data_IF_514130310695
#
_entry.id   IF_514130310695
#
_cell.length_a   1.000
_cell.length_b   1.000
_cell.length_c   1.000
_cell.angle_alpha   90.00
_cell.angle_beta   90.00
_cell.angle_gamma   90.00
#
_symmetry.space_group_name_H-M   'P 1'
#
loop_
_entity.id
_entity.type
_entity.pdbx_description
1 polymer ?
#
# COMPACT_ATOMS: atom_id res chain seq x y z
N UNK A 1 -42.28 -3.30 12.97
CA UNK A 1 -41.00 -2.53 11.97
C UNK A 1 -39.36 -2.43 12.70
N UNK A 2 -38.68 -3.49 12.64
CA UNK A 2 -37.57 -3.51 13.11
C UNK A 2 -36.40 -2.74 12.15
N UNK A 3 -36.30 -1.37 12.57
CA UNK A 3 -35.07 -1.23 11.87
C UNK A 3 -34.00 -1.36 12.17
N UNK A 4 -33.21 -2.76 11.64
CA UNK A 4 -31.91 -2.96 11.56
C UNK A 4 -30.87 -2.31 11.27
N UNK A 5 -30.30 -1.03 11.94
CA UNK A 5 -29.21 -0.15 11.96
C UNK A 5 -27.76 -1.35 11.18
N UNK A 6 -28.24 -2.25 10.55
CA UNK A 6 -26.61 -2.70 9.59
C UNK A 6 -25.58 -1.73 9.44
N UNK A 7 -24.61 -0.95 10.95
CA UNK A 7 -23.78 -0.59 10.95
C UNK A 7 -22.91 -1.02 9.68
N UNK A 8 -22.62 -0.54 8.93
CA UNK A 8 -21.52 -0.51 7.77
C UNK A 8 -20.19 -0.37 8.25
N UNK A 9 -19.54 -1.08 8.43
CA UNK A 9 -17.91 -0.67 8.68
C UNK A 9 -17.97 0.63 8.03
N UNK A 10 -17.58 1.27 8.15
CA UNK A 10 -16.49 2.79 6.92
C UNK A 10 -15.90 2.21 5.72
N UNK A 11 -16.59 1.74 4.64
CA UNK A 11 -15.90 1.35 3.36
C UNK A 11 -14.59 1.90 3.58
N UNK A 12 -13.48 0.59 4.08
CA UNK A 12 -12.10 0.94 3.75
C UNK A 12 -11.59 1.52 2.79
N UNK A 13 -10.93 2.70 2.17
CA UNK A 13 -10.67 3.06 0.83
C UNK A 13 -9.89 1.93 0.63
N UNK A 14 -10.19 0.79 -0.74
CA UNK A 14 -8.99 0.26 -0.93
C UNK A 14 -7.51 0.80 -1.05
N UNK A 15 -7.69 1.33 -1.52
CA UNK A 15 -6.22 2.23 -1.76
C UNK A 15 -6.11 3.45 -0.80
N UNK A 16 -6.52 3.31 0.32
CA UNK A 16 -5.80 3.71 1.94
C UNK A 16 -4.70 3.73 2.16
N UNK A 17 -3.82 5.13 2.57
CA UNK A 17 -2.65 4.86 3.19
C UNK A 17 -2.51 3.29 4.24
N UNK A 18 -3.50 3.23 5.22
CA UNK A 18 -3.14 1.83 6.07
C UNK A 18 -3.16 0.66 5.39
N UNK A 19 -3.92 0.60 4.10
CA UNK A 19 -4.16 -0.57 3.36
C UNK A 19 -2.67 -0.61 2.58
N UNK A 20 -1.97 0.34 1.88
CA UNK A 20 -0.72 0.16 1.49
C UNK A 20 0.49 0.08 1.91
N UNK A 21 0.44 0.37 3.59
CA UNK A 21 1.11 -0.15 4.71
C UNK A 21 0.98 -1.65 4.94
N UNK A 22 0.45 -1.87 4.97
CA UNK A 22 0.07 -3.56 5.46
C UNK A 22 0.22 -4.07 4.04
N UNK A 23 0.19 -4.01 2.74
CA UNK A 23 0.92 -4.34 1.53
C UNK A 23 2.43 -4.58 1.89
N UNK A 24 2.86 -3.37 1.91
CA UNK A 24 4.63 -2.86 1.82
C UNK A 24 4.47 -3.94 3.11
N UNK A 25 4.21 -3.85 4.66
CA UNK A 25 4.41 -4.53 5.39
C UNK A 25 4.86 -5.94 5.17
N UNK A 26 3.75 -6.56 3.92
CA UNK A 26 3.99 -8.06 3.82
C UNK A 26 5.06 -8.50 2.85
N UNK A 27 5.51 -7.41 2.29
CA UNK A 27 6.80 -7.54 1.46
C UNK A 27 7.93 -7.58 2.07
N UNK A 28 8.00 -7.75 3.48
CA UNK A 28 9.42 -7.96 4.00
C UNK A 28 10.31 -8.62 3.94
N UNK A 29 10.43 -9.97 3.00
CA UNK A 29 11.80 -10.75 2.55
C UNK A 29 11.93 -9.90 1.59
N UNK A 30 11.51 -8.85 0.38
CA UNK A 30 11.43 -8.22 -0.58
C UNK A 30 12.21 -6.91 -0.53
N UNK A 31 11.35 -6.27 0.29
CA UNK A 31 11.99 -4.58 0.86
C UNK A 31 11.67 -5.05 2.52
N UNK A 32 12.82 -5.03 2.89
CA UNK A 32 13.51 -5.28 4.45
C UNK A 32 13.03 -3.95 4.78
N UNK A 33 12.30 -4.07 6.25
CA UNK A 33 11.75 -2.63 6.89
C UNK A 33 12.81 -1.42 7.51
N UNK A 34 14.54 -2.51 7.51
CA UNK A 34 15.23 -1.53 7.91
C UNK A 34 16.55 -1.41 6.40
N UNK A 35 15.83 -1.27 5.38
CA UNK A 35 15.96 -1.09 3.70
C UNK A 35 15.92 0.61 3.69
N UNK A 36 16.80 1.19 3.29
CA UNK A 36 16.34 2.45 2.50
C UNK A 36 15.46 2.66 1.43
N UNK A 37 15.08 1.42 1.00
CA UNK A 37 13.89 1.42 -0.29
C UNK A 37 12.69 0.95 0.99
N UNK A 38 12.52 0.59 1.97
CA UNK A 38 10.99 1.21 2.86
C UNK A 38 11.17 2.33 3.33
N UNK A 39 11.76 2.82 3.39
CA UNK A 39 11.34 4.07 4.19
C UNK A 39 11.44 5.19 2.34
N UNK A 40 11.40 5.19 1.58
CA UNK A 40 11.63 5.65 0.26
C UNK A 40 9.58 5.41 -0.36
N UNK A 41 10.01 3.93 -0.05
CA UNK A 41 8.18 3.65 -0.25
C UNK A 41 7.17 4.19 0.61
N UNK A 42 7.55 4.49 1.78
CA UNK A 42 6.39 4.98 3.06
C UNK A 42 6.25 6.37 2.57
N UNK A 43 7.27 7.18 1.96
CA UNK A 43 7.09 8.51 1.39
C UNK A 43 6.29 8.45 -0.33
N UNK A 44 6.57 7.68 -1.21
CA UNK A 44 6.31 7.35 -2.29
C UNK A 44 4.66 6.84 -1.80
N UNK A 45 3.84 6.50 -0.97
CA UNK A 45 2.41 5.77 -0.83
C UNK A 45 1.56 7.28 -0.73
N UNK A 46 2.43 8.13 0.21
CA UNK A 46 1.78 9.55 0.01
C UNK A 46 1.63 10.17 -0.83
N UNK A 47 1.83 10.18 -1.83
CA UNK A 47 1.09 10.33 -2.91
C UNK A 47 -0.12 9.10 -4.07
N UNK A 48 -1.34 9.69 -4.02
CA UNK A 48 -2.34 9.17 -4.42
C UNK A 48 -2.59 8.25 -5.29
N UNK A 49 -2.00 9.13 -6.64
CA UNK A 49 -1.62 8.05 -7.82
C UNK A 49 -0.52 6.85 -7.57
N UNK A 50 0.39 7.38 -7.24
CA UNK A 50 1.81 6.23 -6.87
C UNK A 50 1.30 5.12 -6.02
N UNK A 51 0.21 5.60 -5.06
CA UNK A 51 -0.40 4.29 -4.27
C UNK A 51 -1.38 3.40 -4.59
N UNK A 52 -2.43 4.18 -5.82
CA UNK A 52 -3.15 3.45 -6.45
C UNK A 52 -2.42 1.89 -7.09
N UNK A 53 -1.28 2.81 -7.77
CA UNK A 53 -1.14 1.91 -8.84
C UNK A 53 0.05 0.78 -7.81
N UNK A 54 0.36 0.88 -6.96
CA UNK A 54 1.40 0.22 -6.18
C UNK A 54 0.43 -0.88 -5.34
N UNK A 55 -1.03 -0.57 -5.30
CA UNK A 55 -1.67 -1.66 -5.03
C UNK A 55 -2.80 -2.42 -6.11
N UNK A 56 -2.29 -1.64 -7.07
CA UNK A 56 -3.08 -2.53 -8.44
C UNK A 56 -2.24 -2.98 -9.29
N UNK A 57 -0.41 -3.20 -9.03
CA UNK A 57 -0.16 -4.24 -9.51
C UNK A 57 0.09 -5.49 -8.74
N UNK A 58 0.74 -6.54 -9.31
CA UNK A 58 0.52 -8.15 -8.54
C UNK A 58 1.64 -8.17 -7.64
N UNK A 59 1.59 -8.81 -6.68
CA UNK A 59 2.90 -9.25 -5.46
C UNK A 59 4.49 -8.96 -5.65
N UNK A 60 4.81 -9.90 -7.20
CA UNK A 60 5.55 -10.46 -7.85
C UNK A 60 6.17 -8.83 -8.40
N UNK A 61 5.68 -7.43 -8.75
CA UNK A 61 6.40 -6.76 -10.06
C UNK A 61 6.24 -5.79 -8.86
N UNK A 62 5.66 -5.79 -7.63
CA UNK A 62 5.76 -5.03 -6.56
C UNK A 62 6.85 -4.14 -5.70
N UNK A 63 7.57 -4.90 -5.74
CA UNK A 63 9.57 -4.63 -5.35
C UNK A 63 10.37 -4.06 -6.57
N UNK A 64 9.94 -4.61 -7.70
CA UNK A 64 10.65 -4.30 -8.94
C UNK A 64 10.29 -3.10 -8.67
N UNK A 65 9.03 -2.61 -9.42
CA UNK A 65 8.26 -0.89 -8.97
C UNK A 65 9.46 -0.51 -8.59
N UNK A 66 9.19 -0.67 -6.89
CA UNK A 66 10.35 0.49 -6.31
C UNK A 66 11.29 0.53 -6.04
N UNK A 67 12.04 -0.86 -6.66
CA UNK A 67 13.37 -0.26 -7.16
C UNK A 67 13.93 0.84 -8.02
N UNK A 68 12.94 0.90 -9.38
CA UNK A 68 13.17 1.62 -10.24
C UNK A 68 12.47 3.48 -9.95
N UNK A 69 11.62 3.38 -8.68
CA UNK A 69 11.14 4.43 -8.84
C UNK A 69 12.37 5.43 -7.79
N UNK A 70 13.26 4.09 -6.84
CA UNK A 70 14.38 5.06 -6.29
C UNK A 70 15.62 5.03 -6.91
N UNK A 71 15.11 4.90 -8.24
CA UNK A 71 16.89 5.08 -9.06
C UNK A 71 16.46 6.23 -10.27
N UNK A 72 14.64 6.59 -10.89
CA UNK A 72 14.41 7.81 -11.41
C UNK A 72 14.20 9.47 -10.39
#
# INVERSE_FOLDING_TARGET
MSQATCSLAPAMDPYGIPQAVIVLDSMSEEVPKASPLYFFSLKLLLNKDKRIMFLSISPKIKALWLKTEIEE
#
